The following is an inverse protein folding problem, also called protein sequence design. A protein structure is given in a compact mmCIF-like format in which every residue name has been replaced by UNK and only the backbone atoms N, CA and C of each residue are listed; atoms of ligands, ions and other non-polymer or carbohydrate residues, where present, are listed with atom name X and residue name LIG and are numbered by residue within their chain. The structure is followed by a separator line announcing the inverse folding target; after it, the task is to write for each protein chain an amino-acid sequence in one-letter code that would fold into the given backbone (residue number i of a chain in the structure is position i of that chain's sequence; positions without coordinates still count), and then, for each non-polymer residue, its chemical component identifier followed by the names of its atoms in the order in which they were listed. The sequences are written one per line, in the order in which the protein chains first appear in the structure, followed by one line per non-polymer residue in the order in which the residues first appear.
data_IF_751906062295
#
_entry.id   IF_751906062295
#
_cell.length_a   1.000
_cell.length_b   1.000
_cell.length_c   1.000
_cell.angle_alpha   90.00
_cell.angle_beta   90.00
_cell.angle_gamma   90.00
#
_symmetry.space_group_name_H-M   'P 1'
#
loop_
_entity.id
_entity.type
_entity.pdbx_description
1 polymer ?
#
# COMPACT_ATOMS: atom_id res chain seq x y z
N UNK A 1 -34.53 -10.45 4.51
CA UNK A 1 -33.45 -9.69 5.11
C UNK A 1 -33.52 -8.69 5.93
N UNK A 2 -33.28 -9.17 6.97
CA UNK A 2 -33.34 -8.02 8.54
C UNK A 2 -32.18 -7.75 8.85
N UNK A 3 -31.67 -6.58 8.24
CA UNK A 3 -30.12 -6.07 8.80
C UNK A 3 -30.45 -5.53 10.27
N UNK A 4 -29.63 -5.89 11.19
CA UNK A 4 -29.65 -5.83 12.72
C UNK A 4 -28.95 -4.73 13.15
N UNK A 5 -29.33 -4.11 14.18
CA UNK A 5 -28.68 -2.51 14.79
C UNK A 5 -26.80 -3.27 15.03
N UNK A 6 -26.47 -4.54 15.21
CA UNK A 6 -25.24 -5.28 15.10
C UNK A 6 -24.53 -5.18 14.09
N UNK A 7 -24.95 -5.38 12.68
CA UNK A 7 -24.12 -5.77 11.41
C UNK A 7 -23.84 -4.10 11.29
N UNK A 8 -24.69 -3.12 11.38
CA UNK A 8 -24.27 -1.54 11.36
C UNK A 8 -22.98 -0.97 12.09
N UNK A 9 -23.27 -1.71 13.30
CA UNK A 9 -21.97 -1.53 14.45
C UNK A 9 -20.24 -2.45 14.16
N UNK A 10 -21.10 -3.49 13.27
CA UNK A 10 -19.53 -4.27 13.25
C UNK A 10 -18.87 -3.29 11.86
N UNK A 11 -19.79 -2.83 11.03
CA UNK A 11 -19.86 -2.30 9.91
C UNK A 11 -18.58 -0.84 9.68
N UNK A 12 -19.41 -0.19 10.65
CA UNK A 12 -18.67 0.96 11.18
C UNK A 12 -16.91 0.75 11.80
N UNK A 13 -17.40 -0.70 12.82
CA UNK A 13 -16.03 -1.41 13.96
C UNK A 13 -14.63 -1.49 12.75
N UNK A 14 -15.21 -2.41 12.11
CA UNK A 14 -14.26 -2.61 10.75
C UNK A 14 -13.75 -1.49 10.01
N UNK A 15 -14.64 -1.08 9.74
CA UNK A 15 -14.31 0.39 8.73
C UNK A 15 -13.26 1.10 9.56
N UNK A 16 -13.64 1.24 10.70
CA UNK A 16 -12.80 2.22 11.51
C UNK A 16 -11.16 1.66 11.53
N UNK A 17 -10.96 0.45 12.19
CA UNK A 17 -9.89 -0.45 11.93
C UNK A 17 -8.93 -0.49 10.80
N UNK A 18 -10.04 -0.40 9.36
CA UNK A 18 -9.46 -0.67 8.14
C UNK A 18 -8.51 0.98 7.75
N UNK A 19 -9.12 1.96 8.28
CA UNK A 19 -9.07 3.22 7.99
C UNK A 19 -7.77 3.57 8.60
N UNK A 20 -7.85 3.43 10.20
CA UNK A 20 -6.50 3.16 10.77
C UNK A 20 -5.44 2.13 9.98
N UNK A 21 -5.50 1.37 10.00
CA UNK A 21 -4.53 0.25 8.88
C UNK A 21 -4.12 0.60 8.33
N UNK A 22 -4.93 1.67 6.85
CA UNK A 22 -4.29 2.82 6.04
C UNK A 22 -3.27 3.44 6.35
N UNK A 23 -4.37 4.29 7.55
CA UNK A 23 -3.10 5.10 7.90
C UNK A 23 -1.59 4.98 8.34
N UNK A 24 -1.60 3.86 8.95
CA UNK A 24 -0.07 3.44 10.00
C UNK A 24 0.80 2.35 8.73
N UNK A 25 -0.38 2.26 7.58
CA UNK A 25 0.64 1.61 6.59
C UNK A 25 1.46 2.92 5.69
N UNK A 26 0.21 3.78 5.51
CA UNK A 26 0.70 5.39 4.95
C UNK A 26 2.49 5.86 5.61
N UNK A 27 2.20 5.71 6.67
CA UNK A 27 3.16 6.21 7.41
C UNK A 27 4.46 5.34 8.22
N UNK A 28 4.08 4.44 8.28
CA UNK A 28 5.14 2.89 7.71
C UNK A 28 5.96 3.41 6.24
N UNK A 29 4.97 3.28 5.23
CA UNK A 29 5.53 3.86 4.01
C UNK A 29 6.98 4.88 3.94
N UNK A 30 5.83 5.96 4.47
CA UNK A 30 6.45 7.39 4.32
C UNK A 30 8.66 7.25 4.92
N UNK A 31 8.07 6.37 5.95
CA UNK A 31 9.01 6.52 6.96
C UNK A 31 9.90 5.61 6.22
N UNK A 32 9.48 4.80 5.58
CA UNK A 32 10.99 3.79 5.01
C UNK A 32 11.45 3.92 3.58
N UNK A 33 10.10 5.26 3.08
CA UNK A 33 10.23 5.53 1.53
C UNK A 33 11.46 6.52 1.47
N UNK A 34 11.64 7.17 2.86
CA UNK A 34 12.84 8.67 2.35
C UNK A 34 13.93 7.94 2.42
N UNK A 35 15.46 8.24 3.38
CA UNK A 35 16.66 8.11 2.78
C UNK A 35 16.89 6.31 2.43
N UNK A 36 16.44 5.64 2.52
CA UNK A 36 16.53 4.24 2.84
C UNK A 36 16.05 3.65 0.95
N UNK A 37 15.02 3.81 1.05
CA UNK A 37 14.22 3.04 -0.39
C UNK A 37 15.19 4.19 -1.37
N UNK A 38 15.12 5.02 -1.45
CA UNK A 38 16.14 5.81 -2.51
C UNK A 38 17.17 5.36 -2.74
N UNK A 39 18.53 5.08 -1.69
CA UNK A 39 19.68 4.37 -1.54
C UNK A 39 19.25 2.47 -2.45
N UNK A 40 18.30 1.96 -1.76
CA UNK A 40 17.66 0.63 -2.56
C UNK A 40 17.45 0.33 -4.01
N UNK A 41 16.65 2.14 -4.15
CA UNK A 41 16.00 1.89 -5.61
C UNK A 41 17.77 2.37 -6.65
N UNK A 42 18.37 3.11 -6.16
CA UNK A 42 19.74 3.70 -6.59
C UNK A 42 20.36 2.21 -6.77
N UNK A 43 20.46 1.64 -5.82
CA UNK A 43 20.80 0.28 -5.83
C UNK A 43 20.57 -0.93 -7.23
N UNK A 44 19.33 -1.12 -7.12
CA UNK A 44 18.37 -1.82 -7.46
C UNK A 44 18.45 -1.35 -9.35
N UNK A 45 18.23 0.01 -9.11
CA UNK A 45 18.29 0.45 -10.73
C UNK A 45 19.72 0.98 -11.44
N UNK A 46 21.29 0.37 -10.87
CA UNK A 46 22.29 0.52 -11.46
C UNK A 46 22.82 -0.28 -12.78
N UNK A 47 21.99 -0.97 -13.06
CA UNK A 47 21.87 -1.87 -14.23
C UNK A 47 20.76 -1.87 -14.76
N UNK A 48 20.63 -2.21 -16.65
CA UNK A 48 19.59 -2.38 -16.76
C UNK A 48 18.07 -3.88 -16.83
N UNK A 49 19.32 -4.17 -16.14
CA UNK A 49 18.83 -5.65 -15.95
C UNK A 49 18.43 -6.48 -14.60
N UNK A 50 19.02 -5.28 -13.75
CA UNK A 50 18.59 -5.72 -12.03
C UNK A 50 17.07 -4.25 -12.36
N UNK A 51 17.23 -3.71 -13.00
CA UNK A 51 15.69 -2.75 -13.38
C UNK A 51 14.40 -3.31 -13.78
N UNK A 52 14.80 -4.31 -14.65
CA UNK A 52 14.02 -5.01 -15.28
C UNK A 52 13.76 -6.37 -13.90
N UNK A 53 14.27 -6.80 -13.57
CA UNK A 53 14.04 -8.06 -12.60
C UNK A 53 13.37 -7.70 -11.10
N UNK A 54 13.86 -6.65 -11.06
CA UNK A 54 13.33 -5.67 -9.45
C UNK A 54 11.89 -5.32 -10.09
N UNK A 55 11.94 -4.58 -11.27
CA UNK A 55 10.01 -4.11 -11.86
C UNK A 55 9.16 -5.33 -11.58
N UNK A 56 10.01 -6.78 -12.70
CA UNK A 56 9.55 -7.87 -12.23
C UNK A 56 8.65 -8.24 -11.38
N UNK A 57 9.91 -8.23 -9.92
CA UNK A 57 9.37 -8.96 -9.08
C UNK A 57 8.34 -7.98 -8.10
N UNK A 58 8.44 -7.18 -8.30
CA UNK A 58 7.30 -5.47 -7.38
C UNK A 58 6.15 -6.07 -7.86
N UNK A 59 5.94 -6.22 -9.51
CA UNK A 59 4.92 -6.42 -9.98
C UNK A 59 4.20 -8.02 -9.46
N UNK A 60 5.50 -8.89 -9.42
CA UNK A 60 4.52 -10.25 -9.35
C UNK A 60 4.22 -10.02 -7.57
N UNK A 61 5.11 -9.04 -6.98
CA UNK A 61 4.29 -9.31 -5.41
C UNK A 61 3.61 -7.96 -5.36
N UNK A 62 3.06 -7.37 -6.30
CA UNK A 62 1.83 -6.29 -6.27
C UNK A 62 0.65 -6.63 -7.04
N UNK A 63 0.99 -7.92 -7.17
CA UNK A 63 -0.13 -8.69 -7.67
C UNK A 63 -1.95 -8.53 -7.33
N UNK A 64 -2.06 -8.24 -6.21
CA UNK A 64 -2.84 -8.14 -5.53
C UNK A 64 -3.62 -6.85 -6.54
N UNK A 65 -4.77 -6.82 -6.48
CA UNK A 65 -5.42 -5.84 -7.16
C UNK A 65 -6.12 -5.10 -6.23
N UNK A 66 -6.01 -5.25 -4.75
CA UNK A 66 -6.15 -4.27 -3.30
C UNK A 66 -5.60 -3.57 -3.22
N UNK A 67 -4.27 -4.26 -3.09
CA UNK A 67 -2.87 -3.28 -2.72
C UNK A 67 -2.56 -2.51 -3.92
N UNK A 68 -2.74 -2.46 -4.89
CA UNK A 68 -2.91 -1.27 -5.85
C UNK A 68 -3.40 -0.33 -6.12
N UNK A 69 -5.17 -0.79 -5.83
CA UNK A 69 -5.91 0.19 -5.60
C UNK A 69 -5.53 1.26 -4.43
N UNK A 70 -5.79 0.36 -3.67
CA UNK A 70 -4.97 1.45 -2.03
C UNK A 70 -3.89 2.07 -2.33
N UNK A 71 -3.14 1.96 -2.93
CA UNK A 71 -1.56 2.80 -3.55
C UNK A 71 -2.16 3.79 -3.80
N UNK A 72 -3.21 3.64 -5.28
CA UNK A 72 -3.23 4.64 -6.09
C UNK A 72 -4.12 5.57 -5.34
N UNK A 73 -5.56 5.63 -4.12
CA UNK A 73 -5.94 6.56 -3.61
C UNK A 73 -4.92 7.24 -2.57
N UNK A 74 -4.18 6.55 -2.29
CA UNK A 74 -2.88 7.07 -1.54
C UNK A 74 -2.37 7.92 -2.05
N UNK A 75 -1.62 7.47 -3.22
CA UNK A 75 -1.18 8.86 -3.79
C UNK A 75 -1.77 9.85 -4.85
N UNK A 76 -3.27 9.69 -5.07
CA UNK A 76 -4.17 10.48 -5.64
C UNK A 76 -4.71 11.97 -3.94
N UNK A 77 -4.69 11.10 -2.94
CA UNK A 77 -4.87 12.18 -1.74
C UNK A 77 -3.60 12.72 -1.25
N UNK A 78 -2.04 12.52 -1.33
CA UNK A 78 -1.15 12.74 -0.88
C UNK A 78 -0.81 13.88 -1.93
N UNK A 79 -1.49 14.12 -3.39
CA UNK A 79 -1.11 15.35 -4.33
C UNK A 79 -1.88 16.24 -4.39
#
# INVERSE_FOLDING_TARGET
MSYTLFDFLQLIGSLGIFIFGMKTMSDGLQKVAGGRLRKILTRMTSTRLMGVFTGFVVTVLTQSSTATTVMVVSFVNAG
#
